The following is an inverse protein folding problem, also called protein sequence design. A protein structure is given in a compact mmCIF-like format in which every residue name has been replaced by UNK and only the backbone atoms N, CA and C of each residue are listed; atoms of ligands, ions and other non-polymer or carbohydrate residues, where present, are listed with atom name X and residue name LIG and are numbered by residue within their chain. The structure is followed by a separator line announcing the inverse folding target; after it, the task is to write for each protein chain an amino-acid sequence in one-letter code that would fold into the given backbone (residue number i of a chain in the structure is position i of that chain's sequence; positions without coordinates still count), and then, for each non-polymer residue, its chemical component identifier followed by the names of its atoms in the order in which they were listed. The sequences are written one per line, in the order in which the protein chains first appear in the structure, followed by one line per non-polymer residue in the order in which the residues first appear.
data_IF_464741099662
#
_entry.id   IF_464741099662
#
_cell.length_a   1.000
_cell.length_b   1.000
_cell.length_c   1.000
_cell.angle_alpha   90.00
_cell.angle_beta   90.00
_cell.angle_gamma   90.00
#
_symmetry.space_group_name_H-M   'P 1'
#
loop_
_entity.id
_entity.type
_entity.pdbx_description
1 polymer ?
#
# COMPACT_ATOMS: atom_id res chain seq x y z
N UNK A 1 -8.81 -8.21 14.34
CA UNK A 1 -9.54 -7.00 14.50
C UNK A 1 -10.34 -6.71 13.21
N UNK A 2 -11.22 -6.58 13.76
CA UNK A 2 -12.79 -6.58 13.22
C UNK A 2 -13.25 -5.34 13.17
N UNK A 3 -14.32 -4.68 12.59
CA UNK A 3 -13.94 -4.74 11.20
C UNK A 3 -12.45 -4.08 10.84
N UNK A 4 -11.92 -4.58 9.33
CA UNK A 4 -10.75 -3.69 9.27
C UNK A 4 -11.45 -2.87 7.72
N UNK A 5 -11.59 -2.01 7.71
CA UNK A 5 -12.53 -1.00 6.40
C UNK A 5 -10.94 -0.17 6.10
N UNK A 6 -11.63 -0.38 4.63
CA UNK A 6 -10.87 0.03 3.39
C UNK A 6 -11.57 1.06 3.24
N UNK A 7 -11.20 2.21 2.57
CA UNK A 7 -12.27 3.32 2.16
C UNK A 7 -11.88 3.65 0.32
N UNK A 8 -13.12 4.41 -0.56
CA UNK A 8 -13.06 4.54 -1.58
C UNK A 8 -13.48 5.84 -1.65
N UNK A 9 -12.96 6.95 -2.19
CA UNK A 9 -13.74 7.65 -2.84
C UNK A 9 -13.60 8.58 -3.72
N UNK A 10 -14.61 8.69 -4.48
CA UNK A 10 -14.73 8.55 -6.07
C UNK A 10 -15.00 10.35 -6.10
N UNK A 11 -14.71 11.42 -7.02
CA UNK A 11 -15.34 12.56 -7.13
C UNK A 11 -14.76 13.19 -8.51
N UNK A 12 -15.85 13.67 -9.29
CA UNK A 12 -14.88 14.19 -10.58
C UNK A 12 -14.18 13.11 -11.58
N UNK A 13 -14.89 12.34 -11.39
CA UNK A 13 -13.92 11.26 -12.44
C UNK A 13 -12.84 10.88 -12.06
N UNK A 14 -12.01 11.07 -10.50
CA UNK A 14 -11.11 10.62 -10.14
C UNK A 14 -11.03 9.76 -8.53
N UNK A 15 -10.63 8.55 -8.10
CA UNK A 15 -10.51 8.23 -7.33
C UNK A 15 -9.49 7.64 -6.54
N UNK A 16 -9.66 7.83 -5.07
CA UNK A 16 -8.80 7.77 -3.85
C UNK A 16 -8.98 6.12 -3.17
N UNK A 17 -8.15 5.78 -2.86
CA UNK A 17 -8.47 4.33 -2.12
C UNK A 17 -7.56 4.68 -0.60
N UNK A 18 -8.34 4.03 0.13
CA UNK A 18 -7.04 3.90 1.35
C UNK A 18 -7.65 1.83 2.21
N UNK A 19 -6.65 1.87 1.91
CA UNK A 19 -6.20 0.27 2.31
C UNK A 19 -7.17 0.34 3.85
N UNK A 20 -6.79 1.10 4.67
CA UNK A 20 -6.69 1.35 6.26
C UNK A 20 -5.97 0.10 6.69
N UNK A 21 -5.52 -0.63 8.12
CA UNK A 21 -4.94 -1.67 8.46
C UNK A 21 -5.30 -2.98 8.41
N UNK A 22 -4.53 -3.42 7.50
CA UNK A 22 -5.28 -4.80 6.91
C UNK A 22 -4.18 -5.79 6.08
N UNK A 23 -4.43 -6.93 5.71
CA UNK A 23 -3.09 -7.62 5.18
C UNK A 23 -4.21 -7.74 3.60
N UNK A 24 -3.00 -8.57 2.71
CA UNK A 24 -2.77 -8.62 1.61
C UNK A 24 -4.34 -9.25 1.34
N UNK A 25 -5.50 -8.71 0.64
CA UNK A 25 -6.60 -10.02 0.21
C UNK A 25 -7.50 -9.56 -1.30
N UNK A 26 -7.83 -10.40 -2.27
CA UNK A 26 -7.95 -10.10 -3.44
C UNK A 26 -9.46 -9.26 -3.23
N UNK A 27 -10.13 -8.89 -2.75
CA UNK A 27 -10.94 -7.57 -2.65
C UNK A 27 -10.46 -6.22 -2.56
N UNK A 28 -9.23 -6.43 -1.80
CA UNK A 28 -8.26 -4.98 -1.75
C UNK A 28 -8.34 -5.13 -2.83
N UNK A 29 -7.99 -5.50 -3.93
CA UNK A 29 -7.30 -5.84 -5.32
C UNK A 29 -8.57 -4.94 -6.09
N UNK A 30 -9.99 -5.90 -6.12
CA UNK A 30 -10.91 -5.20 -7.06
C UNK A 30 -11.53 -3.99 -6.36
N UNK A 31 -11.53 -3.92 -5.09
CA UNK A 31 -11.68 -2.38 -4.54
C UNK A 31 -11.13 -1.14 -5.01
N UNK A 32 -9.62 -1.41 -5.11
CA UNK A 32 -8.56 -0.39 -5.35
C UNK A 32 -8.02 -0.02 -7.05
N UNK A 33 -9.03 -1.47 -8.05
CA UNK A 33 -8.31 -1.55 -9.02
C UNK A 33 -8.84 0.04 -9.85
N UNK A 34 -8.13 0.44 -10.65
CA UNK A 34 -8.04 1.74 -11.72
C UNK A 34 -8.03 2.75 -10.68
N UNK A 35 -7.69 2.90 -9.52
CA UNK A 35 -7.72 3.88 -8.03
C UNK A 35 -6.42 5.50 -9.17
N UNK A 36 -7.15 6.37 -9.08
CA UNK A 36 -5.54 7.53 -9.26
C UNK A 36 -4.35 7.12 -7.96
N UNK A 37 -5.34 7.04 -7.02
CA UNK A 37 -4.09 7.29 -5.59
C UNK A 37 -4.28 5.50 -4.92
N UNK A 38 -3.23 4.87 -4.44
CA UNK A 38 -3.72 4.05 -3.76
C UNK A 38 -2.86 4.31 -2.22
N UNK A 39 -3.63 4.18 -1.01
CA UNK A 39 -2.77 4.53 0.20
C UNK A 39 -3.14 3.21 0.78
N UNK A 40 -1.46 2.37 1.02
CA UNK A 40 -1.94 1.20 2.16
C UNK A 40 -0.50 1.34 3.09
N UNK A 41 -1.03 0.83 3.74
CA UNK A 41 -0.53 0.38 4.78
C UNK A 41 0.58 -0.76 4.80
N UNK A 42 1.73 -1.01 5.41
CA UNK A 42 2.67 -1.76 5.30
C UNK A 42 3.93 -2.19 6.52
N UNK A 43 3.96 -3.16 6.84
CA UNK A 43 4.84 -3.86 7.84
C UNK A 43 6.25 -4.16 7.17
N UNK A 44 6.94 -3.24 7.43
CA UNK A 44 8.51 -3.40 6.66
C UNK A 44 9.30 -4.96 7.38
N UNK A 45 9.22 -5.01 8.69
CA UNK A 45 9.77 -6.01 9.24
C UNK A 45 9.14 -7.30 8.31
N UNK A 46 8.34 -7.55 7.82
CA UNK A 46 7.96 -8.77 7.16
C UNK A 46 8.08 -8.67 5.28
N UNK A 47 8.57 -9.76 5.23
CA UNK A 47 9.06 -9.62 3.78
C UNK A 47 8.22 -10.78 2.70
N UNK A 48 6.70 -11.35 3.45
CA UNK A 48 5.95 -12.21 2.42
C UNK A 48 6.58 -13.62 2.98
N UNK A 49 8.06 -13.89 3.73
CA UNK A 49 7.69 -14.85 3.18
C UNK A 49 7.59 -15.71 4.51
N UNK A 50 7.61 -14.57 5.69
CA UNK A 50 6.76 -14.98 7.13
C UNK A 50 5.28 -15.60 7.21
N UNK A 51 5.02 -15.85 5.90
CA UNK A 51 3.28 -15.70 5.73
C UNK A 51 3.45 -17.11 5.47
N UNK A 52 4.01 -17.61 4.45
CA UNK A 52 4.03 -19.21 4.49
C UNK A 52 5.31 -20.14 5.40
N UNK A 53 5.27 -19.29 6.37
CA UNK A 53 6.15 -20.17 7.65
C UNK A 53 5.22 -20.66 8.52
N UNK A 54 5.60 -21.56 9.53
CA UNK A 54 4.21 -22.54 10.58
C UNK A 54 3.97 -21.61 11.38
N UNK A 55 4.20 -20.47 11.91
CA UNK A 55 4.08 -19.57 12.30
C UNK A 55 2.55 -19.08 12.12
N UNK A 56 2.27 -18.81 13.04
CA UNK A 56 0.92 -17.90 13.01
C UNK A 56 1.17 -16.74 12.82
N UNK A 57 1.52 -15.46 12.61
CA UNK A 57 2.09 -14.45 13.02
C UNK A 57 1.78 -13.06 12.97
N UNK A 58 2.06 -12.82 14.19
CA UNK A 58 2.19 -11.45 14.45
C UNK A 58 1.76 -10.25 13.12
N UNK A 59 2.14 -10.55 12.54
CA UNK A 59 1.93 -9.72 11.35
C UNK A 59 0.90 -10.19 10.65
N UNK A 60 -0.01 -11.15 10.90
CA UNK A 60 -1.15 -11.64 10.15
C UNK A 60 -2.48 -10.74 9.39
N UNK A 61 -2.52 -9.39 10.47
CA UNK A 61 -3.25 -8.06 9.91
C UNK A 61 -2.64 -7.35 8.77
N UNK A 62 -1.30 -7.61 8.73
CA UNK A 62 -1.17 -6.29 8.31
C UNK A 62 -0.10 -7.03 6.97
N UNK A 63 0.35 -5.98 6.05
CA UNK A 63 0.76 -6.46 4.75
C UNK A 63 2.52 -6.00 4.23
N UNK A 64 3.32 -7.49 4.01
CA UNK A 64 4.82 -7.22 3.86
C UNK A 64 5.14 -6.36 2.32
N UNK A 65 6.06 -5.10 2.42
CA UNK A 65 6.58 -4.39 1.27
C UNK A 65 5.85 -5.48 -0.61
N UNK A 66 6.42 -6.68 -0.17
CA UNK A 66 6.31 -7.77 -1.30
C UNK A 66 4.86 -7.67 -1.74
N UNK A 67 4.13 -7.94 -0.32
CA UNK A 67 2.69 -8.61 -0.73
C UNK A 67 1.84 -6.79 -1.37
N UNK A 68 2.50 -5.78 -0.88
CA UNK A 68 1.78 -4.48 -0.94
C UNK A 68 2.24 -4.29 -2.25
N UNK A 69 3.60 -4.72 -3.16
CA UNK A 69 4.06 -4.33 -4.58
C UNK A 69 3.28 -5.14 -5.63
N UNK A 70 2.63 -6.45 -5.54
CA UNK A 70 1.76 -7.16 -5.86
C UNK A 70 0.55 -6.50 -6.04
N UNK A 71 -0.01 -5.72 -5.01
CA UNK A 71 -1.26 -5.10 -5.01
C UNK A 71 -1.31 -4.40 -5.99
N UNK A 72 0.00 -3.64 -6.24
CA UNK A 72 0.11 -2.50 -7.08
C UNK A 72 0.58 -2.44 -8.61
N UNK A 73 0.58 -3.61 -8.01
CA UNK A 73 1.27 -4.33 -9.59
C UNK A 73 -0.25 -4.43 -10.32
N UNK A 74 -1.10 -5.10 -9.37
CA UNK A 74 -2.42 -5.53 -10.11
C UNK A 74 -3.99 -4.59 -10.20
N UNK A 75 -3.05 -3.02 -9.36
CA UNK A 75 -4.68 -2.21 -9.43
C UNK A 75 -3.76 -1.11 -9.94
N UNK A 76 -2.34 -1.06 -10.28
CA UNK A 76 -1.55 -0.11 -11.43
C UNK A 76 -2.26 1.21 -11.03
N UNK A 77 -2.08 1.82 -9.50
CA UNK A 77 -2.86 2.99 -8.93
C UNK A 77 -1.50 4.35 -10.16
N UNK A 78 -2.26 5.58 -10.25
CA UNK A 78 -1.46 6.40 -11.04
C UNK A 78 0.04 6.65 -9.73
N UNK A 79 -0.58 6.19 -8.65
CA UNK A 79 0.68 6.24 -7.41
C UNK A 79 -0.15 5.46 -6.56
N UNK A 80 1.53 4.88 -5.94
CA UNK A 80 1.02 3.91 -4.95
C UNK A 80 1.90 4.82 -3.91
N UNK A 81 0.89 5.13 -2.52
CA UNK A 81 1.73 6.13 -1.42
C UNK A 81 1.90 4.66 -0.05
N UNK A 82 2.66 4.35 0.40
CA UNK A 82 2.78 3.66 1.77
C UNK A 82 1.94 5.35 3.16
N UNK A 83 1.48 4.65 3.96
CA UNK A 83 1.11 5.01 4.64
C UNK A 83 1.37 4.15 6.10
N UNK A 84 0.65 4.56 7.05
CA UNK A 84 0.82 3.22 8.74
C UNK A 84 2.22 2.59 8.71
N UNK A 85 3.28 2.59 8.45
CA UNK A 85 4.06 2.28 8.31
C UNK A 85 4.92 1.71 9.57
N UNK A 86 5.00 0.34 9.75
CA UNK A 86 5.29 -0.47 10.51
C UNK A 86 6.99 -0.39 10.38
N UNK A 87 8.12 -0.09 10.56
CA UNK A 87 9.87 -0.08 10.23
C UNK A 87 9.99 -1.39 10.63
N UNK A 88 10.15 -0.97 11.84
CA UNK A 88 10.73 -2.61 12.68
C UNK A 88 12.67 -1.89 12.40
N UNK A 89 13.30 -3.18 12.06
CA UNK A 89 14.94 -2.27 11.41
C UNK A 89 14.94 -1.68 10.43
N UNK A 90 14.27 -1.66 9.86
CA UNK A 90 14.21 -1.20 8.30
C UNK A 90 14.47 0.31 7.87
N UNK A 91 14.57 0.18 6.75
CA UNK A 91 14.58 1.82 6.17
C UNK A 91 14.11 1.71 5.30
N UNK A 92 13.57 3.53 4.96
CA UNK A 92 12.70 3.49 3.88
C UNK A 92 13.20 2.94 2.66
N UNK A 93 14.61 2.76 2.45
CA UNK A 93 15.50 2.32 1.25
C UNK A 93 15.10 1.08 1.36
N UNK A 94 15.20 0.20 2.23
CA UNK A 94 14.38 -1.04 1.90
C UNK A 94 13.25 -1.42 1.90
N UNK A 95 12.24 -0.63 2.32
CA UNK A 95 10.97 -0.94 2.07
C UNK A 95 10.67 -0.68 0.25
N UNK A 96 11.37 0.18 -0.01
CA UNK A 96 11.61 0.77 -1.77
C UNK A 96 12.05 -0.30 -2.61
N UNK A 97 13.10 -1.23 -1.87
CA UNK A 97 13.56 -1.68 -2.41
C UNK A 97 12.86 -3.20 -2.41
N UNK A 98 12.53 -3.44 -0.96
CA UNK A 98 11.49 -4.99 -1.46
C UNK A 98 10.22 -4.67 -2.31
N UNK A 99 9.94 -3.78 -2.34
CA UNK A 99 8.15 -3.14 -2.97
C UNK A 99 8.79 -3.37 -4.62
N UNK A 100 10.01 -2.91 -4.95
CA UNK A 100 10.33 -3.00 -6.56
C UNK A 100 10.56 -4.60 -6.57
N UNK A 101 10.58 -5.59 -5.94
CA UNK A 101 10.97 -6.92 -6.30
C UNK A 101 9.54 -7.35 -6.65
N UNK A 102 8.40 -6.62 -6.65
CA UNK A 102 7.13 -6.90 -7.48
C UNK A 102 6.11 -5.79 -7.86
N UNK A 103 6.66 -4.80 -7.55
CA UNK A 103 6.33 -3.77 -8.35
C UNK A 103 7.22 -2.40 -8.86
N UNK A 104 7.16 -2.23 -10.04
CA UNK A 104 7.85 -1.53 -10.96
C UNK A 104 7.21 0.31 -11.19
N UNK A 105 6.15 0.46 -11.02
CA UNK A 105 5.39 1.83 -11.13
C UNK A 105 5.30 2.72 -9.97
N UNK A 106 4.98 4.00 -10.20
CA UNK A 106 4.85 5.08 -9.24
C UNK A 106 5.07 4.99 -7.83
N UNK A 107 5.39 4.78 -7.05
CA UNK A 107 5.38 4.59 -5.39
C UNK A 107 6.32 5.96 -4.64
N UNK A 108 5.91 6.61 -3.64
CA UNK A 108 6.21 7.04 -2.60
C UNK A 108 5.52 6.79 -1.22
N UNK A 109 6.91 6.72 -0.44
CA UNK A 109 6.67 6.62 0.81
C UNK A 109 5.70 8.05 1.45
N UNK A 110 4.92 8.10 2.02
CA UNK A 110 4.43 8.85 2.60
C UNK A 110 4.26 9.49 3.75
N UNK A 111 4.39 11.28 3.95
CA UNK A 111 5.36 11.55 5.42
C UNK A 111 4.16 12.34 5.65
N UNK A 112 3.53 13.04 6.84
CA UNK A 112 3.51 13.79 7.78
C UNK A 112 3.02 14.77 6.58
N UNK A 113 1.78 15.53 6.42
CA UNK A 113 1.46 16.93 5.96
C UNK A 113 2.06 16.50 4.51
N UNK A 114 2.18 15.54 4.11
CA UNK A 114 2.03 15.47 2.41
C UNK A 114 1.26 15.43 1.92
N UNK A 115 1.07 16.58 0.55
CA UNK A 115 -0.06 17.09 -0.23
C UNK A 115 -0.13 16.03 -1.29
N UNK A 116 -1.08 15.89 -1.70
CA UNK A 116 -0.81 15.02 -3.23
C UNK A 116 -2.29 15.94 -3.70
N UNK A 117 -1.71 16.36 -5.02
CA UNK A 117 -3.05 16.68 -6.17
C UNK A 117 -3.61 15.73 -7.09
N UNK A 118 -4.71 15.40 -7.35
CA UNK A 118 -5.25 14.54 -7.98
C UNK A 118 -5.88 15.53 -9.12
N UNK A 119 -5.08 14.99 -10.15
CA UNK A 119 -5.71 15.80 -11.41
C UNK A 119 -5.97 14.67 -12.80
N UNK A 120 -5.10 15.37 -13.63
CA UNK A 120 -5.22 14.68 -14.82
C UNK A 120 -4.43 13.91 -14.91
N UNK A 121 -3.09 14.44 -13.97
CA UNK A 121 -1.72 14.03 -13.05
C UNK A 121 -1.72 13.92 -11.79
N UNK A 122 -1.38 12.78 -11.12
CA UNK A 122 -0.99 12.91 -9.98
C UNK A 122 0.52 13.50 -9.67
N UNK A 123 0.11 14.38 -8.61
CA UNK A 123 1.53 15.15 -8.07
C UNK A 123 1.80 15.27 -6.52
N UNK A 124 2.84 14.51 -6.45
CA UNK A 124 3.20 14.78 -4.58
C UNK A 124 3.78 16.88 -4.62
N UNK A 125 2.93 16.99 -3.95
CA UNK A 125 3.19 19.02 -3.87
C UNK A 125 4.05 19.13 -2.26
N UNK A 126 3.81 17.95 -1.60
CA UNK A 126 5.05 18.19 -0.18
C UNK A 126 4.83 17.54 0.86
#
# INVERSE_FOLDING_TARGET
EFPALGYRLDYKGRSVVISGDTRPTKNMVKFAAGADVLIHEVHVGLDGSERGGVRPVRGAHHTSPREAGEIFAETKPKLAVYTHIVWGRKSEQDLIDLTRDTYSGPLVVGQEMMQIEIGDKVKVLK
#
